data_IF_534499115659
#
_entry.id   IF_534499115659
#
_cell.length_a   1.000
_cell.length_b   1.000
_cell.length_c   1.000
_cell.angle_alpha   90.00
_cell.angle_beta   90.00
_cell.angle_gamma   90.00
#
_symmetry.space_group_name_H-M   'P 1'
#
loop_
_entity.id
_entity.type
_entity.pdbx_description
1 polymer ?
#
# COMPACT_ATOMS: atom_id res chain seq x y z
N UNK A 1 -1.30 -26.67 13.75
CA UNK A 1 -1.59 -25.48 12.62
C UNK A 1 -0.71 -24.59 11.85
N UNK A 2 -0.67 -24.47 10.58
CA UNK A 2 0.97 -23.86 10.09
C UNK A 2 0.24 -22.23 10.46
N UNK A 3 1.16 -22.62 11.80
CA UNK A 3 1.47 -21.45 12.03
C UNK A 3 2.24 -20.13 11.11
N UNK A 4 3.45 -20.94 10.19
CA UNK A 4 4.21 -19.93 9.18
C UNK A 4 3.20 -19.56 8.01
N UNK A 5 1.82 -20.26 7.55
CA UNK A 5 0.82 -19.66 6.74
C UNK A 5 0.23 -18.53 7.09
N UNK A 6 -0.08 -18.69 8.35
CA UNK A 6 -0.87 -17.58 8.71
C UNK A 6 0.07 -16.03 8.90
N UNK A 7 1.60 -16.48 9.33
CA UNK A 7 1.99 -14.88 8.89
C UNK A 7 2.51 -14.72 7.32
N UNK A 8 2.89 -15.47 7.16
CA UNK A 8 2.98 -15.38 5.43
C UNK A 8 2.25 -14.40 4.67
N UNK A 9 0.23 -14.98 5.47
CA UNK A 9 -0.74 -14.62 4.86
C UNK A 9 -0.60 -13.09 4.98
N UNK A 10 -0.81 -12.68 6.61
CA UNK A 10 -0.43 -11.38 7.10
C UNK A 10 0.67 -10.13 6.50
N UNK A 11 1.71 -11.05 6.46
CA UNK A 11 2.78 -10.11 5.53
C UNK A 11 2.37 -9.39 4.15
N UNK A 12 1.59 -10.56 3.30
CA UNK A 12 1.32 -10.01 1.95
C UNK A 12 0.06 -9.42 1.88
N UNK A 13 -0.75 -9.46 3.15
CA UNK A 13 -1.89 -8.28 2.97
C UNK A 13 -1.83 -7.00 3.80
N UNK A 14 -0.77 -7.15 4.61
CA UNK A 14 0.05 -5.57 5.01
C UNK A 14 1.01 -4.96 3.64
N UNK A 15 1.95 -5.42 3.32
CA UNK A 15 2.30 -5.40 2.05
C UNK A 15 1.38 -4.70 1.38
N UNK A 16 0.36 -5.23 0.59
CA UNK A 16 -0.48 -4.80 -0.54
C UNK A 16 -1.56 -3.60 0.27
N UNK A 17 -1.75 -3.84 1.47
CA UNK A 17 -2.68 -2.19 2.15
C UNK A 17 -1.63 -0.99 1.50
N UNK A 18 -0.45 -1.73 3.01
CA UNK A 18 0.44 -0.17 2.13
C UNK A 18 1.10 0.39 1.81
N UNK A 19 1.57 -0.61 0.51
CA UNK A 19 1.72 -0.31 -0.90
C UNK A 19 0.49 0.47 -1.46
N UNK A 20 -0.77 0.11 -1.34
CA UNK A 20 -2.08 0.85 -2.26
C UNK A 20 -2.46 2.29 -1.55
N UNK A 21 -1.75 2.01 0.25
CA UNK A 21 -1.55 3.37 0.93
C UNK A 21 -1.31 4.44 0.33
N UNK A 22 -0.07 3.81 0.61
CA UNK A 22 1.01 5.04 0.05
C UNK A 22 1.00 5.66 -1.59
N UNK A 23 0.63 4.60 -2.41
CA UNK A 23 0.54 5.05 -3.83
C UNK A 23 -0.48 5.80 -4.27
N UNK A 24 -2.02 5.59 -3.71
CA UNK A 24 -2.77 6.50 -3.67
C UNK A 24 -2.90 7.80 -4.17
N UNK A 25 -1.93 8.54 -3.01
CA UNK A 25 -1.79 10.17 -2.77
C UNK A 25 -1.08 10.42 -3.95
N UNK A 26 -0.19 9.71 -4.57
CA UNK A 26 0.40 9.91 -6.16
C UNK A 26 -0.45 9.67 -7.18
N UNK A 27 -1.26 8.27 -7.10
CA UNK A 27 -1.92 8.01 -8.06
C UNK A 27 -3.14 9.16 -8.84
N UNK A 28 -3.98 9.80 -7.67
CA UNK A 28 -4.41 10.85 -7.48
C UNK A 28 -3.55 11.91 -8.02
N UNK A 29 -2.64 12.68 -7.45
CA UNK A 29 -1.93 13.80 -8.09
C UNK A 29 -2.01 13.89 -9.76
N UNK A 30 -1.10 12.56 -9.89
CA UNK A 30 -0.22 12.54 -11.56
C UNK A 30 -1.22 11.75 -12.53
N UNK A 31 -1.94 10.59 -12.06
CA UNK A 31 -3.06 10.39 -13.21
C UNK A 31 -4.44 11.09 -13.10
N UNK A 32 -4.81 11.67 -12.16
CA UNK A 32 -6.20 12.45 -12.01
C UNK A 32 -5.86 13.78 -12.20
N UNK A 33 -5.25 14.76 -11.53
CA UNK A 33 -4.73 15.98 -11.88
C UNK A 33 -5.60 16.99 -11.39
N UNK A 34 -5.95 16.76 -9.95
CA UNK A 34 -7.38 17.00 -9.60
C UNK A 34 -6.68 18.75 -8.74
N UNK A 35 -7.62 19.81 -8.76
CA UNK A 35 -6.83 20.49 -8.14
C UNK A 35 -6.84 20.30 -6.53
N UNK A 36 -5.58 21.01 -5.79
CA UNK A 36 -5.20 20.38 -4.72
C UNK A 36 -6.24 20.49 -3.30
N UNK A 37 -7.36 21.55 -3.79
CA UNK A 37 -7.93 21.94 -2.53
C UNK A 37 -9.16 21.62 -2.53
N UNK A 38 -9.80 20.51 -3.38
CA UNK A 38 -10.93 19.73 -2.93
C UNK A 38 -10.35 18.05 -2.56
N UNK A 39 -9.02 17.64 -2.61
CA UNK A 39 -8.34 16.37 -2.97
C UNK A 39 -8.35 16.12 -1.54
N UNK A 40 -8.15 16.79 -0.25
CA UNK A 40 -8.30 16.53 1.25
C UNK A 40 -9.48 15.72 1.57
N UNK A 41 -10.01 15.78 0.92
CA UNK A 41 -11.65 15.12 1.46
C UNK A 41 -12.04 13.66 1.09
N UNK A 42 -10.98 13.34 -0.35
CA UNK A 42 -11.10 12.35 -0.99
C UNK A 42 -10.20 11.33 -0.20
N UNK A 43 -9.17 11.71 -0.37
CA UNK A 43 -7.46 11.38 0.18
C UNK A 43 -8.18 11.04 1.74
N UNK A 44 -8.70 11.69 2.63
CA UNK A 44 -9.04 11.12 4.15
C UNK A 44 -10.59 10.04 4.34
N UNK A 45 -11.00 10.22 3.00
CA UNK A 45 -12.19 8.73 3.08
C UNK A 45 -11.60 7.36 2.87
N UNK A 46 -10.46 7.09 1.80
CA UNK A 46 -10.19 5.32 2.50
C UNK A 46 -9.44 5.11 3.78
N UNK A 47 -9.30 6.14 4.41
CA UNK A 47 -8.57 6.13 5.71
C UNK A 47 -9.63 5.81 6.71
N UNK A 48 -11.08 6.62 6.62
CA UNK A 48 -12.39 6.37 7.64
C UNK A 48 -12.64 5.66 7.33
N UNK A 49 -12.77 5.14 6.19
CA UNK A 49 -14.12 3.53 5.77
C UNK A 49 -13.00 2.23 6.20
N UNK A 50 -11.98 2.11 5.95
CA UNK A 50 -11.18 1.62 6.74
C UNK A 50 -11.00 0.90 8.05
N UNK A 51 -10.84 2.43 8.89
CA UNK A 51 -11.38 1.97 10.72
C UNK A 51 -12.95 1.63 10.75
N UNK A 52 -14.05 2.40 10.21
CA UNK A 52 -15.39 1.73 10.22
C UNK A 52 -15.36 0.02 9.91
N UNK A 53 -14.74 -0.26 8.62
CA UNK A 53 -14.95 -1.77 7.97
C UNK A 53 -14.16 -2.29 8.88
N UNK A 54 -12.80 -2.38 9.98
CA UNK A 54 -12.80 -3.19 10.96
C UNK A 54 -13.66 -3.06 12.38
N UNK A 55 -14.37 -1.83 12.62
CA UNK A 55 -15.27 -1.84 13.42
C UNK A 55 -16.63 -3.20 12.95
N UNK A 56 -17.21 -2.61 11.82
CA UNK A 56 -17.76 -3.51 11.69
C UNK A 56 -17.63 -5.29 11.23
N UNK A 57 -16.27 -5.49 10.88
CA UNK A 57 -15.86 -6.49 10.52
C UNK A 57 -15.41 -7.31 12.18
N UNK A 58 -15.56 -6.50 13.26
CA UNK A 58 -15.43 -7.19 14.64
C UNK A 58 -17.02 -7.83 15.21
N UNK A 59 -18.20 -7.13 14.89
CA UNK A 59 -18.83 -7.72 15.12
C UNK A 59 -19.46 -8.84 14.01
N UNK A 60 -19.28 -8.49 12.54
CA UNK A 60 -19.59 -9.51 12.26
C UNK A 60 -18.92 -11.02 12.35
N UNK A 61 -17.85 -11.07 12.76
CA UNK A 61 -16.72 -11.88 13.12
C UNK A 61 -17.30 -12.72 14.38
N UNK A 62 -17.69 -11.72 15.42
CA UNK A 62 -18.76 -12.62 16.46
C UNK A 62 -19.52 -13.26 16.20
N UNK A 63 -20.66 -12.39 15.28
CA UNK A 63 -22.09 -12.80 14.92
C UNK A 63 -21.63 -14.55 14.37
N UNK A 64 -20.50 -14.32 13.88
CA UNK A 64 -20.30 -16.01 12.77
C UNK A 64 -19.82 -16.91 13.93
N UNK A 65 -19.22 -16.43 14.82
CA UNK A 65 -18.38 -17.16 15.63
C UNK A 65 -19.44 -17.68 16.95
N UNK A 66 -20.51 -16.99 17.25
CA UNK A 66 -21.87 -16.95 18.18
C UNK A 66 -22.82 -18.16 17.82
N UNK A 67 -22.87 -18.13 16.49
CA UNK A 67 -23.73 -19.59 15.66
C UNK A 67 -23.03 -20.82 15.12
N UNK A 68 -21.75 -21.31 16.17
CA UNK A 68 -20.96 -22.59 15.94
C UNK A 68 -21.55 -23.32 14.66
N UNK A 69 -21.39 -22.96 13.44
CA UNK A 69 -21.79 -22.92 12.21
C UNK A 69 -20.46 -24.30 11.46
N UNK A 70 -19.08 -23.55 11.79
CA UNK A 70 -18.32 -24.09 11.19
C UNK A 70 -17.16 -24.13 12.28
N UNK A 71 -15.97 -25.16 12.00
CA UNK A 71 -14.87 -25.46 12.40
C UNK A 71 -14.04 -24.08 12.45
N UNK A 72 -13.55 -23.32 13.62
CA UNK A 72 -12.36 -22.36 13.70
C UNK A 72 -11.48 -22.63 12.76
N UNK A 73 -10.87 -23.55 11.83
CA UNK A 73 -10.07 -23.60 11.03
C UNK A 73 -10.64 -23.10 9.54
N UNK A 74 -11.69 -23.86 9.56
CA UNK A 74 -12.67 -23.55 8.10
C UNK A 74 -13.35 -22.20 7.85
N UNK A 75 -13.24 -21.87 8.98
CA UNK A 75 -13.57 -20.47 8.73
C UNK A 75 -12.80 -19.36 8.57
N UNK A 76 -11.60 -20.03 9.33
CA UNK A 76 -10.44 -18.76 8.92
C UNK A 76 -9.77 -19.13 7.87
N UNK A 77 -10.14 -20.13 7.31
CA UNK A 77 -9.54 -20.21 5.55
C UNK A 77 -10.67 -19.56 4.69
N UNK A 78 -12.01 -19.78 4.79
CA UNK A 78 -13.10 -19.07 4.14
C UNK A 78 -12.98 -17.44 4.17
N UNK A 79 -12.65 -16.66 5.20
CA UNK A 79 -12.58 -15.52 5.73
C UNK A 79 -11.21 -15.35 4.80
N UNK A 80 -9.97 -15.35 5.24
CA UNK A 80 -8.90 -15.26 4.69
C UNK A 80 -8.78 -15.30 2.58
N UNK A 81 -9.81 -16.16 2.55
CA UNK A 81 -9.76 -16.46 0.66
C UNK A 81 -10.51 -15.41 0.07
N UNK A 82 -11.09 -15.39 1.07
CA UNK A 82 -12.77 -13.96 0.51
C UNK A 82 -12.27 -12.62 0.37
N UNK A 83 -11.39 -12.18 1.86
CA UNK A 83 -10.50 -11.39 1.97
C UNK A 83 -9.58 -10.61 1.21
N UNK A 84 -9.22 -12.16 0.47
CA UNK A 84 -7.90 -11.27 -0.67
C UNK A 84 -8.19 -10.82 -1.62
N UNK A 85 -9.06 -12.42 -2.39
CA UNK A 85 -10.01 -12.21 -3.74
C UNK A 85 -10.56 -11.18 -3.91
N UNK A 86 -11.07 -10.53 -3.12
CA UNK A 86 -12.30 -9.66 -2.98
C UNK A 86 -10.79 -8.27 -3.89
N UNK A 87 -10.15 -7.59 -3.13
CA UNK A 87 -9.21 -6.95 -3.26
C UNK A 87 -8.23 -6.82 -4.68
N UNK A 88 -8.05 -8.44 -4.65
CA UNK A 88 -7.05 -8.45 -6.05
C UNK A 88 -8.05 -8.47 -7.34
N UNK A 89 -9.26 -8.59 -7.40
CA UNK A 89 -10.42 -8.82 -8.46
C UNK A 89 -10.19 -7.18 -8.44
N UNK A 90 -10.93 -6.35 -7.78
CA UNK A 90 -11.02 -5.16 -7.52
C UNK A 90 -9.91 -4.53 -8.18
N UNK A 91 -8.58 -4.49 -7.69
CA UNK A 91 -7.26 -3.87 -8.61
C UNK A 91 -7.28 -4.25 -9.67
N UNK A 92 -7.61 -5.32 -10.21
CA UNK A 92 -7.19 -5.91 -11.31
C UNK A 92 -8.43 -5.35 -12.27
N UNK A 93 -9.23 -5.05 -12.11
CA UNK A 93 -10.80 -3.85 -12.83
C UNK A 93 -9.81 -2.79 -12.52
N UNK A 94 -9.19 -1.93 -11.79
CA UNK A 94 -8.68 -0.38 -11.40
C UNK A 94 -7.50 -0.45 -12.74
N UNK A 95 -6.79 -1.58 -13.18
CA UNK A 95 -6.65 -0.99 -14.20
C UNK A 95 -6.82 -1.01 -15.98
N UNK A 96 -8.00 -1.10 -15.59
CA UNK A 96 -9.10 -1.14 -16.98
C UNK A 96 -9.93 0.52 -16.61
N UNK A 97 -9.36 1.10 -15.55
CA UNK A 97 -10.28 2.37 -15.21
C UNK A 97 -9.53 3.77 -15.74
N UNK A 98 -10.29 4.26 -17.05
CA UNK A 98 -9.19 5.87 -17.41
C UNK A 98 -9.86 7.06 -17.21
N UNK A 99 -9.02 7.94 -16.67
CA UNK A 99 -9.25 9.11 -16.50
C UNK A 99 -10.45 10.11 -15.98
N UNK A 100 -11.72 9.47 -17.18
CA UNK A 100 -12.62 10.32 -16.76
C UNK A 100 -13.60 9.45 -15.74
N UNK A 101 -13.08 8.34 -15.27
CA UNK A 101 -14.60 7.74 -13.98
C UNK A 101 -13.72 7.66 -13.07
N UNK A 102 -13.29 8.93 -12.25
CA UNK A 102 -12.70 9.30 -10.97
C UNK A 102 -13.60 8.51 -9.65
N UNK A 103 -14.35 8.76 -9.70
CA UNK A 103 -15.50 8.01 -8.78
C UNK A 103 -15.57 6.75 -8.45
N UNK A 104 -15.48 6.24 -9.92
CA UNK A 104 -15.28 4.81 -10.06
C UNK A 104 -14.12 3.75 -9.35
N UNK A 105 -12.92 4.62 -9.71
CA UNK A 105 -11.92 4.65 -9.01
C UNK A 105 -11.68 4.49 -7.16
N UNK A 106 -11.79 5.46 -6.62
CA UNK A 106 -11.84 5.46 -5.71
C UNK A 106 -12.83 4.65 -5.04
N UNK A 107 -14.02 4.13 -5.45
CA UNK A 107 -15.25 3.64 -4.75
C UNK A 107 -14.54 1.69 -4.77
N UNK A 108 -13.90 1.13 -5.85
CA UNK A 108 -12.89 0.28 -6.28
C UNK A 108 -12.07 -0.03 -5.24
N UNK A 109 -11.14 1.15 -4.85
CA UNK A 109 -10.36 1.33 -3.86
C UNK A 109 -10.78 0.93 -2.49
N UNK A 110 -12.05 2.11 -2.31
CA UNK A 110 -12.25 1.72 -0.63
C UNK A 110 -12.92 -0.11 -0.78
N UNK A 111 -13.56 -0.55 -1.59
CA UNK A 111 -13.79 -1.55 -1.39
C UNK A 111 -13.05 -2.59 -1.00
N UNK A 112 -12.09 -2.68 -1.87
CA UNK A 112 -10.63 -3.63 -1.61
C UNK A 112 -9.99 -3.06 -0.21
N UNK A 113 -10.02 -1.86 0.13
CA UNK A 113 -9.51 -1.61 1.41
C UNK A 113 -10.41 -2.34 2.24
N UNK A 114 -11.76 -2.08 2.40
CA UNK A 114 -12.86 -2.22 3.53
C UNK A 114 -12.58 -4.02 3.11
N UNK A 115 -12.82 -4.85 2.44
CA UNK A 115 -12.57 -6.59 2.29
C UNK A 115 -11.47 -6.88 3.13
N UNK A 116 -10.03 -6.39 3.26
CA UNK A 116 -8.76 -6.40 3.40
C UNK A 116 -9.09 -5.74 5.40
N UNK A 117 -9.93 -5.22 5.71
CA UNK A 117 -10.36 -4.39 7.21
C UNK A 117 -10.84 -6.16 7.66
N UNK A 118 -11.72 -6.97 7.34
CA UNK A 118 -12.34 -8.30 7.73
C UNK A 118 -11.33 -9.35 7.87
N UNK A 119 -10.33 -9.31 7.43
CA UNK A 119 -8.84 -10.35 7.71
C UNK A 119 -8.48 -9.86 9.06
N UNK A 120 -8.62 -8.68 9.78
CA UNK A 120 -7.98 -8.39 10.69
C UNK A 120 -8.82 -9.00 12.21
N UNK A 121 -10.27 -9.08 12.37
CA UNK A 121 -11.42 -9.21 13.32
C UNK A 121 -11.10 -10.62 13.07
N UNK A 122 -10.71 -11.62 12.96
CA UNK A 122 -10.49 -12.90 13.21
C UNK A 122 -9.20 -13.62 13.67
N UNK A 123 -8.17 -12.50 14.21
CA UNK A 123 -6.64 -12.85 14.29
C UNK A 123 -6.66 -12.97 15.58
N UNK A 124 -5.69 -14.35 16.38
CA UNK A 124 -5.68 -14.03 18.06
C UNK A 124 -4.00 -14.08 18.21
N UNK A 125 -3.53 -13.10 17.78
CA UNK A 125 -2.01 -13.56 17.88
C UNK A 125 -1.10 -13.77 19.52
N UNK A 126 -0.21 -15.05 18.75
CA UNK A 126 0.43 -14.76 20.23
C UNK A 126 1.67 -15.12 19.92
N UNK A 127 3.06 -15.26 21.40
CA UNK A 127 4.00 -14.70 21.26
C UNK A 127 4.82 -15.77 20.33
N UNK A 128 4.87 -16.79 19.94
CA UNK A 128 5.48 -18.03 19.10
C UNK A 128 5.23 -17.77 17.61
N UNK A 129 4.07 -16.91 16.95
CA UNK A 129 4.03 -16.25 16.05
C UNK A 129 4.77 -15.05 15.80
N UNK A 130 4.77 -14.45 16.74
CA UNK A 130 5.45 -13.10 16.68
C UNK A 130 7.14 -13.18 16.55
N UNK A 131 7.52 -14.23 16.81
CA UNK A 131 9.47 -14.34 16.94
C UNK A 131 9.42 -15.55 15.58
N UNK A 132 8.35 -16.02 14.98
CA UNK A 132 8.90 -16.05 13.52
C UNK A 132 8.75 -14.76 12.63
N UNK A 133 7.67 -13.95 12.92
CA UNK A 133 7.89 -13.11 12.23
C UNK A 133 9.30 -12.08 12.03
N UNK A 134 9.44 -11.62 13.90
CA UNK A 134 10.97 -10.95 13.40
C UNK A 134 12.52 -11.96 12.77
N UNK A 135 12.33 -13.33 12.98
CA UNK A 135 12.69 -14.07 12.40
C UNK A 135 13.30 -13.23 10.51
N UNK A 136 11.88 -13.86 10.39
CA UNK A 136 11.53 -13.73 9.09
C UNK A 136 11.83 -12.35 8.54
N UNK A 137 11.41 -10.75 9.25
CA UNK A 137 11.92 -9.73 9.21
C UNK A 137 13.48 -9.78 9.19
N UNK A 138 14.26 -10.10 9.90
CA UNK A 138 15.85 -10.00 10.21
C UNK A 138 16.79 -10.75 8.90
N UNK A 139 15.49 -11.61 8.48
CA UNK A 139 16.37 -12.46 7.38
C UNK A 139 16.28 -11.69 6.33
N UNK A 140 15.31 -10.78 5.69
CA UNK A 140 14.65 -9.86 4.85
C UNK A 140 15.88 -8.60 4.74
N UNK A 141 16.02 -8.26 5.93
CA UNK A 141 16.73 -6.76 6.30
C UNK A 141 18.50 -7.42 6.10
N UNK A 142 18.73 -8.51 6.41
CA UNK A 142 20.19 -9.08 6.07
C UNK A 142 20.63 -9.60 4.78
N UNK A 143 19.46 -10.04 4.10
CA UNK A 143 19.14 -9.89 2.70
C UNK A 143 19.44 -8.57 1.41
N UNK A 144 18.72 -7.81 2.07
CA UNK A 144 18.34 -6.58 1.95
C UNK A 144 20.06 -5.42 1.71
N UNK A 145 20.58 -5.97 2.79
CA UNK A 145 21.62 -5.09 3.26
C UNK A 145 22.66 -5.90 2.86
N UNK A 146 23.22 -7.33 2.08
CA UNK A 146 24.33 -7.91 1.62
C UNK A 146 23.90 -7.62 0.13
N UNK A 147 22.84 -7.77 -0.12
CA UNK A 147 22.45 -6.96 -2.13
C UNK A 147 22.83 -5.42 -2.29
N UNK A 148 22.29 -4.75 -1.21
CA UNK A 148 22.59 -3.66 -1.28
C UNK A 148 24.62 -3.05 -1.14
N UNK A 149 24.58 -3.89 -0.61
CA UNK A 149 26.44 -3.71 -0.71
C UNK A 149 27.12 -4.21 -1.68
N UNK A 150 26.62 -5.23 -2.20
CA UNK A 150 26.86 -5.59 -3.54
C UNK A 150 26.89 -5.30 -4.66
N UNK A 151 25.76 -4.51 -4.42
CA UNK A 151 25.01 -3.89 -5.98
C UNK A 151 24.92 -2.51 -6.32
N UNK A 152 24.97 -1.17 -5.29
CA UNK A 152 24.49 -0.15 -5.33
C UNK A 152 25.89 0.43 -5.44
N UNK A 153 25.83 1.24 -6.71
CA UNK A 153 26.07 2.23 -7.35
C UNK A 153 26.01 3.16 -6.99
N UNK A 154 27.13 4.64 -6.52
CA UNK A 154 26.87 6.11 -6.27
C UNK A 154 26.72 6.75 -7.20
N UNK A 155 26.39 6.52 -8.56
CA UNK A 155 26.41 6.82 -9.58
C UNK A 155 24.98 7.62 -9.79
N UNK A 156 24.79 8.85 -10.39
CA UNK A 156 23.21 9.63 -10.65
C UNK A 156 23.39 8.98 -12.16
N UNK A 157 21.53 8.07 -11.25
CA UNK A 157 21.07 7.42 -12.74
C UNK A 157 20.23 8.84 -13.40
N UNK A 158 20.20 8.71 -15.36
CA UNK A 158 20.04 9.23 -15.86
C UNK A 158 18.48 9.50 -16.01
N UNK A 159 17.56 9.15 -15.34
CA UNK A 159 16.25 9.58 -14.83
C UNK A 159 15.52 10.70 -13.76
N UNK A 160 17.18 10.82 -13.07
CA UNK A 160 16.86 12.15 -11.77
C UNK A 160 17.84 12.85 -11.80
N UNK A 161 18.56 13.17 -13.75
CA UNK A 161 18.51 13.99 -14.22
C UNK A 161 17.46 15.06 -14.40
N UNK A 162 17.07 16.85 -13.46
CA UNK A 162 16.01 17.46 -13.89
C UNK A 162 15.81 17.53 -15.39
N UNK A 163 14.85 16.67 -15.82
CA UNK A 163 14.20 16.87 -17.66
C UNK A 163 13.42 18.17 -17.48
N UNK A 164 13.73 18.96 -16.47
CA UNK A 164 13.06 20.27 -16.47
C UNK A 164 13.81 21.67 -15.98
N UNK A 165 14.78 21.77 -15.97
CA UNK A 165 16.11 22.45 -16.30
C UNK A 165 15.86 23.05 -17.12
N UNK A 166 14.82 24.37 -17.23
CA UNK A 166 14.60 25.64 -18.01
C UNK A 166 15.95 25.85 -18.71
N UNK A 167 16.07 25.85 -19.85
CA UNK A 167 17.16 26.25 -20.67
C UNK A 167 17.63 28.07 -20.25
N UNK A 168 16.63 28.65 -19.98
CA UNK A 168 16.82 29.61 -19.41
C UNK A 168 17.39 29.72 -17.86
N UNK A 169 16.75 28.68 -17.05
CA UNK A 169 17.94 28.76 -15.50
C UNK A 169 19.44 28.19 -15.62
N UNK A 170 19.59 27.59 -16.23
CA UNK A 170 21.01 26.87 -16.88
C UNK A 170 21.81 28.28 -17.37
N UNK A 171 21.11 29.29 -18.14
CA UNK A 171 22.10 30.49 -19.26
C UNK A 171 21.73 31.15 -18.02
N UNK A 172 21.10 31.83 -17.03
CA UNK A 172 21.14 32.49 -16.16
C UNK A 172 22.39 32.28 -15.27
N UNK A 173 22.67 31.06 -14.44
CA UNK A 173 23.73 30.51 -13.52
C UNK A 173 24.74 30.69 -14.72
N UNK A 174 24.81 30.26 -15.89
CA UNK A 174 26.39 30.35 -16.33
C UNK A 174 26.72 31.90 -16.58
N UNK A 175 25.31 33.09 -17.31
CA UNK A 175 26.07 34.24 -17.56
C UNK A 175 26.11 35.27 -15.80
N UNK A 176 25.77 34.48 -15.25
CA UNK A 176 25.81 35.05 -13.87
C UNK A 176 27.25 34.72 -13.16
N UNK A 177 27.80 33.80 -13.24
CA UNK A 177 29.65 32.70 -13.50
C UNK A 177 29.81 33.92 -14.30
N UNK A 178 29.87 33.64 -15.19
CA UNK A 178 30.73 34.72 -16.59
C UNK A 178 30.68 36.08 -15.88
N UNK A 179 30.04 36.82 -15.10
CA UNK A 179 30.01 38.05 -15.02
C UNK A 179 31.25 38.33 -13.80
N UNK A 180 30.60 37.11 -12.55
CA UNK A 180 31.45 37.17 -11.55
C UNK A 180 33.40 37.18 -11.54
N UNK A 181 33.43 36.41 -12.68
CA UNK A 181 34.76 36.01 -12.71
C UNK A 181 35.70 36.92 -13.97
N UNK A 182 34.67 38.16 -14.31
CA UNK A 182 34.96 39.05 -15.01
C UNK A 182 35.40 40.48 -14.72
N UNK A 183 35.36 40.84 -13.32
CA UNK A 183 35.61 41.73 -12.49
C UNK A 183 36.90 41.82 -11.37
#
# INVERSE_FOLDING_TARGET
MPNYAIVVSNITCDWGLYTLLTYIPTYMNDVLKLDITTNGLFSSLPYIVFWATVFCGGWLADFFRDRKLMSTTNTRKVFDTVAKLGPASMLIGLGYVDCSQTALASVLVILAVSSAGFQYSGWSQTRAEWQIVFYIAAGMYIFGAIFYIVFASGELQPWAKDSCSNPSEEQNTENFLDNEDGL
#
